data_IF_118169192136
#
_entry.id   IF_118169192136
#
_cell.length_a   1.000
_cell.length_b   1.000
_cell.length_c   1.000
_cell.angle_alpha   90.00
_cell.angle_beta   90.00
_cell.angle_gamma   90.00
#
_symmetry.space_group_name_H-M   'P 1'
#
loop_
_entity.id
_entity.type
_entity.pdbx_description
1 polymer ?
#
# COMPACT_ATOMS: atom_id res chain seq x y z
N UNK A 1 23.00 -28.85 -16.58
CA UNK A 1 22.24 -28.63 -15.91
C UNK A 1 21.97 -27.47 -15.12
N UNK A 2 21.24 -26.35 -15.45
CA UNK A 2 21.19 -25.17 -14.70
C UNK A 2 20.21 -25.01 -13.43
N UNK A 3 20.50 -25.04 -12.01
CA UNK A 3 19.24 -24.90 -11.44
C UNK A 3 18.23 -23.77 -11.48
N UNK A 4 17.13 -23.81 -11.51
CA UNK A 4 15.77 -23.53 -11.29
C UNK A 4 15.84 -21.87 -10.77
N UNK A 5 15.78 -20.86 -11.19
CA UNK A 5 15.46 -19.69 -10.70
C UNK A 5 14.61 -19.84 -9.64
N UNK A 6 15.06 -18.77 -8.83
CA UNK A 6 13.95 -18.77 -7.27
C UNK A 6 12.78 -18.23 -8.27
N UNK A 7 11.68 -18.95 -7.77
CA UNK A 7 10.31 -18.95 -8.23
C UNK A 7 9.81 -17.26 -8.10
N UNK A 8 9.69 -17.25 -9.74
CA UNK A 8 8.86 -16.19 -9.96
C UNK A 8 7.58 -16.39 -9.47
N UNK A 9 7.03 -15.93 -8.12
CA UNK A 9 5.90 -16.27 -7.44
C UNK A 9 5.04 -15.35 -8.05
N UNK A 10 3.72 -15.33 -9.00
CA UNK A 10 3.02 -14.87 -9.75
C UNK A 10 2.06 -14.43 -8.71
N UNK A 11 2.59 -12.85 -8.20
CA UNK A 11 1.69 -12.37 -7.07
C UNK A 11 0.77 -11.25 -8.14
N UNK A 12 -0.45 -12.10 -8.38
CA UNK A 12 -1.60 -11.78 -8.99
C UNK A 12 -1.67 -10.24 -7.64
N UNK A 13 -1.81 -9.00 -7.72
CA UNK A 13 -1.68 -8.56 -6.85
C UNK A 13 -3.33 -8.50 -6.54
N UNK A 14 -3.91 -8.81 -4.98
CA UNK A 14 -5.25 -8.87 -4.87
C UNK A 14 -5.92 -7.85 -4.51
N UNK A 15 -6.99 -7.52 -5.80
CA UNK A 15 -7.49 -6.54 -5.67
C UNK A 15 -8.65 -5.98 -4.76
N UNK A 16 -8.99 -5.21 -3.67
CA UNK A 16 -9.66 -4.67 -2.59
C UNK A 16 -10.10 -3.66 -2.86
N UNK A 17 -11.70 -3.38 -3.01
CA UNK A 17 -12.79 -1.61 -3.22
C UNK A 17 -12.87 -1.46 -2.32
N UNK A 18 -12.60 -2.08 -0.52
CA UNK A 18 -12.61 -1.31 0.27
C UNK A 18 -11.59 -1.25 1.16
N UNK A 19 -11.69 -0.28 2.40
CA UNK A 19 -10.67 0.23 3.29
C UNK A 19 -11.01 -1.29 4.16
N UNK A 20 -12.00 -1.59 4.65
CA UNK A 20 -12.30 -2.74 5.43
C UNK A 20 -11.73 -4.12 4.76
N UNK A 21 -12.21 -4.17 3.33
CA UNK A 21 -11.35 -5.48 2.77
C UNK A 21 -9.49 -5.25 2.16
N UNK A 22 -9.00 -3.82 2.81
CA UNK A 22 -7.76 -3.79 2.20
C UNK A 22 -7.45 -4.52 4.15
N UNK A 23 -8.15 -3.41 5.35
CA UNK A 23 -7.64 -4.59 6.40
C UNK A 23 -7.59 -6.00 7.03
N UNK A 24 -8.63 -6.67 6.21
CA UNK A 24 -8.82 -8.10 5.85
C UNK A 24 -7.42 -8.90 4.98
N UNK A 25 -7.23 -7.91 3.68
CA UNK A 25 -6.22 -8.33 2.66
C UNK A 25 -4.88 -8.63 3.72
N UNK A 26 -4.43 -7.20 4.16
CA UNK A 26 -3.71 -7.34 5.34
C UNK A 26 -3.26 -8.41 6.05
N UNK A 27 -4.23 -9.03 7.16
CA UNK A 27 -3.72 -10.31 7.73
C UNK A 27 -3.86 -11.32 7.05
N UNK A 28 -4.18 -11.72 5.66
CA UNK A 28 -3.61 -12.84 4.92
C UNK A 28 -2.81 -12.85 4.56
N UNK A 29 -1.77 -12.29 5.06
CA UNK A 29 0.34 -12.17 4.58
C UNK A 29 0.13 -12.33 3.10
N UNK A 30 -0.32 -11.09 2.97
CA UNK A 30 -0.37 -11.20 1.39
C UNK A 30 1.33 -10.27 1.00
N UNK A 31 1.59 -11.10 -0.33
CA UNK A 31 3.31 -9.94 -0.91
C UNK A 31 3.21 -8.56 -2.24
N UNK A 32 1.70 -8.77 -2.52
CA UNK A 32 1.43 -7.75 -3.78
C UNK A 32 -0.17 -7.70 -2.74
N UNK A 33 -0.83 -6.37 -2.97
CA UNK A 33 -1.94 -5.49 -2.75
C UNK A 33 -2.06 -4.29 -3.82
N UNK A 34 -3.58 -4.83 -4.30
CA UNK A 34 -3.78 -3.75 -5.16
C UNK A 34 -5.33 -2.87 -4.55
N UNK A 35 -5.36 -1.44 -4.78
CA UNK A 35 -6.10 -0.97 -3.96
C UNK A 35 -7.10 -0.41 -5.39
N UNK A 36 -8.06 -0.01 -5.55
CA UNK A 36 -8.69 0.39 -7.24
C UNK A 36 -10.16 1.04 -6.48
N UNK A 37 -10.13 2.41 -6.67
CA UNK A 37 -11.32 3.41 -6.83
C UNK A 37 -12.00 3.28 -5.15
N UNK A 38 -10.98 3.27 -4.66
CA UNK A 38 -11.05 3.46 -2.36
C UNK A 38 -11.07 4.82 -2.31
N UNK A 39 -11.71 5.13 -1.76
CA UNK A 39 -11.69 6.39 -0.34
C UNK A 39 -11.13 6.33 0.32
N UNK A 40 -10.33 6.91 0.36
CA UNK A 40 -9.40 6.96 1.93
C UNK A 40 -9.88 8.36 2.96
N UNK A 41 -10.30 7.61 3.92
CA UNK A 41 -10.55 9.29 4.99
C UNK A 41 -9.91 9.25 6.00
N UNK A 42 -9.41 10.40 6.77
CA UNK A 42 -8.77 10.74 7.69
C UNK A 42 -8.98 9.30 8.71
N UNK A 43 -10.50 9.27 9.32
CA UNK A 43 -10.70 8.21 9.97
C UNK A 43 -9.82 6.71 9.62
N UNK A 44 -9.43 6.54 8.65
CA UNK A 44 -8.85 5.51 8.01
C UNK A 44 -7.50 4.97 7.90
N UNK A 45 -6.62 6.46 7.74
CA UNK A 45 -5.32 6.48 7.84
C UNK A 45 -5.18 5.84 9.34
N UNK A 46 -5.48 5.92 10.52
CA UNK A 46 -4.97 5.07 12.00
C UNK A 46 -4.56 4.00 11.80
N UNK A 47 -6.00 3.23 10.91
CA UNK A 47 -6.11 1.54 11.08
C UNK A 47 -5.14 1.31 9.79
N UNK A 48 -4.94 1.57 9.23
CA UNK A 48 -3.99 1.77 7.77
C UNK A 48 -2.77 1.63 8.35
N UNK A 49 -2.24 2.57 8.94
CA UNK A 49 -0.99 2.46 9.30
C UNK A 49 -0.88 1.26 10.38
N UNK A 50 -1.51 0.88 11.38
CA UNK A 50 -1.51 0.14 12.27
C UNK A 50 -1.23 -1.70 11.50
N UNK A 51 -2.14 -1.72 10.43
CA UNK A 51 -2.06 -2.83 9.22
C UNK A 51 -0.68 -2.71 8.41
N UNK A 52 -0.13 -1.82 8.18
CA UNK A 52 1.24 -2.01 7.57
C UNK A 52 1.83 -1.86 8.61
N UNK A 53 2.20 -1.46 9.07
CA UNK A 53 3.16 -1.82 10.64
C UNK A 53 3.15 -3.09 11.06
N UNK A 54 2.25 -4.15 11.01
CA UNK A 54 2.10 -5.56 11.03
C UNK A 54 1.70 -6.39 9.52
N UNK A 55 3.12 -5.57 8.11
CA UNK A 55 2.00 -6.91 7.52
C UNK A 55 4.03 -6.49 6.73
N UNK A 56 4.59 -7.73 7.21
CA UNK A 56 6.25 -7.80 7.19
C UNK A 56 6.46 -8.18 5.88
N UNK A 57 5.39 -9.25 5.41
CA UNK A 57 5.42 -9.76 4.02
C UNK A 57 4.64 -9.01 2.65
N UNK A 58 4.40 -7.77 2.95
CA UNK A 58 3.90 -6.96 2.00
C UNK A 58 5.12 -6.57 1.50
N UNK A 59 5.55 -6.63 0.11
CA UNK A 59 6.04 -5.63 -0.84
C UNK A 59 5.51 -5.00 -1.61
N UNK A 60 4.66 -5.11 -2.41
CA UNK A 60 4.10 -4.60 -3.39
C UNK A 60 2.82 -3.73 -3.27
N UNK A 61 2.73 -2.49 -3.50
CA UNK A 61 1.17 -1.95 -2.72
C UNK A 61 0.82 -0.76 -3.89
N UNK A 62 -0.27 -0.97 -4.40
CA UNK A 62 -0.80 -0.39 -6.13
C UNK A 62 -1.81 0.36 -5.59
N UNK A 63 -2.10 1.44 -5.56
CA UNK A 63 -3.37 2.60 -5.58
C UNK A 63 -3.94 2.68 -6.79
N UNK A 64 -4.57 2.16 -7.57
CA UNK A 64 -5.18 2.60 -8.62
C UNK A 64 -6.59 3.82 -8.54
N UNK A 65 -7.01 4.80 -8.78
CA UNK A 65 -8.20 5.87 -8.97
C UNK A 65 -8.35 5.80 -7.50
N UNK A 66 -7.57 5.80 -6.71
CA UNK A 66 -8.01 6.25 -5.37
C UNK A 66 -8.34 7.64 -5.05
N UNK A 67 -9.30 7.91 -4.15
CA UNK A 67 -9.74 9.72 -3.71
C UNK A 67 -8.62 9.34 -2.36
N UNK A 68 -7.75 10.04 -2.34
CA UNK A 68 -6.92 10.05 -0.70
C UNK A 68 -7.87 11.69 -0.31
N UNK A 69 -8.24 11.33 0.97
CA UNK A 69 -8.72 13.13 1.13
C UNK A 69 -7.30 14.08 1.65
N UNK A 70 -7.93 15.23 2.11
CA UNK A 70 -6.84 16.50 2.63
C UNK A 70 -5.62 15.36 3.35
N UNK A 71 -5.41 14.79 4.14
CA UNK A 71 -4.93 14.17 5.10
C UNK A 71 -3.75 13.37 3.96
N UNK A 72 -3.79 13.49 2.72
CA UNK A 72 -2.55 12.75 2.11
C UNK A 72 -1.06 12.41 2.83
N UNK A 73 -0.79 13.32 3.76
CA UNK A 73 0.91 13.20 4.34
C UNK A 73 0.44 12.27 5.28
N UNK A 74 -0.55 12.32 6.00
CA UNK A 74 -0.89 10.75 7.18
C UNK A 74 -1.03 9.79 6.67
N UNK A 75 -1.66 9.73 5.42
CA UNK A 75 -1.87 8.18 4.71
C UNK A 75 -0.19 7.74 3.93
N UNK A 76 0.40 8.25 3.73
CA UNK A 76 1.89 8.44 3.53
C UNK A 76 2.76 8.14 4.51
N UNK A 77 2.85 9.10 5.34
CA UNK A 77 3.35 8.00 6.65
C UNK A 77 2.83 6.99 6.95
N UNK A 78 1.90 6.34 6.99
CA UNK A 78 0.89 5.19 7.63
C UNK A 78 1.81 4.21 6.16
N UNK A 79 1.99 4.43 5.39
CA UNK A 79 2.75 3.83 4.52
C UNK A 79 3.94 3.07 4.41
N UNK A 80 4.85 4.28 5.20
CA UNK A 80 6.38 4.48 5.38
C UNK A 80 6.62 3.41 6.27
N UNK A 81 5.26 3.29 7.40
CA UNK A 81 5.55 2.43 8.56
C UNK A 81 5.65 0.77 7.93
N UNK A 82 5.87 0.30 7.25
CA UNK A 82 5.41 -0.98 5.95
C UNK A 82 6.97 -1.45 5.36
N UNK A 83 7.73 -1.65 6.70
CA UNK A 83 9.60 -1.48 6.42
C UNK A 83 10.07 -2.57 5.20
N UNK A 84 8.85 -3.74 4.62
CA UNK A 84 8.91 -5.00 3.65
C UNK A 84 8.12 -4.06 2.35
N UNK A 85 7.89 -2.72 2.13
CA UNK A 85 7.70 -2.24 1.41
C UNK A 85 8.74 -1.70 0.54
N UNK A 86 8.67 -2.83 -1.25
CA UNK A 86 9.63 -2.13 -2.00
C UNK A 86 9.61 -1.87 -3.20
N UNK A 87 8.03 -1.82 -3.45
CA UNK A 87 6.87 -1.42 -4.56
C UNK A 87 5.75 -0.73 -4.09
N UNK A 88 5.49 0.95 -4.64
CA UNK A 88 4.77 1.15 -3.75
C UNK A 88 4.51 2.38 -5.55
N UNK A 89 2.91 1.55 -6.09
CA UNK A 89 2.69 2.50 -7.40
C UNK A 89 0.91 3.58 -6.47
N UNK A 90 1.35 4.90 -7.06
CA UNK A 90 0.60 5.49 -6.38
C UNK A 90 -0.50 6.52 -7.69
N UNK A 91 -1.48 5.69 -8.07
CA UNK A 91 -2.47 6.35 -8.86
C UNK A 91 -3.71 6.95 -8.48
N UNK A 92 -3.65 8.34 -8.22
CA UNK A 92 -4.88 8.83 -7.10
C UNK A 92 -5.63 9.89 -7.94
N UNK A 93 -6.52 10.17 -7.42
CA UNK A 93 -7.65 11.44 -8.12
C UNK A 93 -7.89 12.17 -6.54
N UNK A 94 -7.57 13.16 -7.00
CA UNK A 94 -7.51 14.07 -5.77
C UNK A 94 -6.10 14.85 -5.30
N UNK A 95 -6.18 15.90 -4.48
CA UNK A 95 -4.90 16.72 -4.27
C UNK A 95 -3.96 15.64 -3.73
N UNK A 96 -2.62 15.66 -4.28
CA UNK A 96 -1.48 15.04 -3.93
C UNK A 96 -0.46 16.04 -3.28
N UNK A 97 -0.06 15.49 -1.94
CA UNK A 97 0.90 16.35 -1.44
C UNK A 97 2.25 15.92 -1.73
N UNK A 98 2.80 16.64 -2.55
CA UNK A 98 4.32 16.34 -3.53
C UNK A 98 5.27 16.14 -2.25
N UNK A 99 5.34 17.17 -1.21
CA UNK A 99 6.49 16.88 0.01
C UNK A 99 5.84 15.92 0.90
N UNK A 100 4.77 15.35 1.02
CA UNK A 100 5.07 14.18 1.66
C UNK A 100 5.14 12.83 0.85
N UNK A 101 4.80 12.94 -0.69
CA UNK A 101 5.49 12.09 -1.63
C UNK A 101 7.21 12.02 -1.44
N UNK A 102 7.75 13.20 -1.56
CA UNK A 102 9.31 13.11 -1.39
C UNK A 102 10.07 12.29 -0.09
N UNK A 103 9.15 12.46 0.60
CA UNK A 103 9.72 12.19 2.34
C UNK A 103 9.44 10.74 2.33
N UNK A 104 8.22 10.03 1.84
CA UNK A 104 8.23 8.82 1.65
C UNK A 104 9.30 7.83 1.07
N UNK A 105 9.63 8.63 -0.21
CA UNK A 105 10.41 8.02 -1.37
C UNK A 105 11.44 8.03 -0.68
N UNK A 106 12.20 8.49 0.42
CA UNK A 106 13.44 9.35 0.94
C UNK A 106 13.56 7.71 1.90
N UNK A 107 12.63 6.90 2.74
CA UNK A 107 12.14 5.75 3.35
C UNK A 107 11.82 4.34 2.95
N UNK A 108 11.73 4.34 1.37
CA UNK A 108 11.46 3.64 0.94
C UNK A 108 12.84 2.94 -0.26
#
# INVERSE_FOLDING_TARGET
AMPPNPMEVPTRPFSCSSVHSLLTCIHSNLTSLELSRVKISIRHITRIRNAFSRAPWLHTLVFRECEIDKHFAGFVDGIACCQSLADLTLDTVGPVDMQALERMSACL
#
